data_IF_972836321577
#
_entry.id   IF_972836321577
#
_cell.length_a   1.000
_cell.length_b   1.000
_cell.length_c   1.000
_cell.angle_alpha   90.00
_cell.angle_beta   90.00
_cell.angle_gamma   90.00
#
_symmetry.space_group_name_H-M   'P 1'
#
loop_
_entity.id
_entity.type
_entity.pdbx_description
1 polymer ?
#
# COMPACT_ATOMS: atom_id res chain seq x y z
N UNK A 1 11.20 12.03 20.02
CA UNK A 1 10.38 11.01 19.65
C UNK A 1 9.46 11.66 18.16
N UNK A 2 10.22 10.82 17.11
CA UNK A 2 10.10 11.34 15.99
C UNK A 2 8.80 10.64 15.35
N UNK A 3 7.24 11.13 15.72
CA UNK A 3 6.01 10.48 15.66
C UNK A 3 6.06 10.60 13.65
N UNK A 4 5.97 9.95 12.87
CA UNK A 4 5.11 9.62 11.59
C UNK A 4 3.84 9.30 11.74
N UNK A 5 3.22 10.65 11.61
CA UNK A 5 1.69 10.66 11.22
C UNK A 5 1.25 10.33 10.10
N UNK A 6 0.73 8.98 9.94
CA UNK A 6 -0.14 8.69 8.34
C UNK A 6 -1.64 9.02 8.27
N UNK A 7 -2.40 9.85 7.45
CA UNK A 7 -3.55 9.51 7.23
C UNK A 7 -4.38 8.27 6.35
N UNK A 8 -4.85 7.22 6.99
CA UNK A 8 -5.69 6.72 5.91
C UNK A 8 -7.03 6.69 5.53
N UNK A 9 -6.93 7.13 4.71
CA UNK A 9 -7.81 8.45 3.43
C UNK A 9 -9.19 6.94 3.29
N UNK A 10 -10.19 6.69 4.16
CA UNK A 10 -11.14 5.42 3.80
C UNK A 10 -12.18 6.28 2.83
N UNK A 11 -12.26 6.70 2.24
CA UNK A 11 -13.39 7.17 1.48
C UNK A 11 -14.22 7.16 0.50
N UNK A 12 -15.50 7.08 0.58
CA UNK A 12 -16.02 6.88 -0.79
C UNK A 12 -15.84 7.12 -1.69
N UNK A 13 -15.70 6.40 -2.81
CA UNK A 13 -15.30 6.23 -4.50
C UNK A 13 -16.19 7.04 -5.22
N UNK A 14 -15.77 8.46 -6.04
CA UNK A 14 -16.33 8.83 -6.56
C UNK A 14 -16.31 8.36 -8.14
N UNK A 15 -17.56 8.93 -8.71
CA UNK A 15 -18.05 8.31 -10.22
C UNK A 15 -17.03 8.65 -11.06
N UNK A 16 -15.79 9.54 -10.94
CA UNK A 16 -14.99 9.71 -12.06
C UNK A 16 -13.90 10.26 -11.66
N UNK A 17 -12.80 10.55 -12.44
CA UNK A 17 -11.54 10.89 -12.12
C UNK A 17 -11.96 12.60 -11.47
N UNK A 18 -12.59 13.49 -12.13
CA UNK A 18 -12.81 14.82 -11.53
C UNK A 18 -13.29 14.72 -10.44
N UNK A 19 -14.26 13.95 -10.36
CA UNK A 19 -14.89 14.37 -8.97
C UNK A 19 -13.79 14.00 -7.86
N UNK A 20 -12.99 12.34 -8.34
CA UNK A 20 -12.30 11.96 -7.45
C UNK A 20 -10.72 13.23 -7.19
N UNK A 21 -10.79 13.74 -8.07
CA UNK A 21 -9.86 14.77 -7.81
C UNK A 21 -10.35 15.81 -7.06
N UNK A 22 -11.12 16.18 -6.97
CA UNK A 22 -11.57 16.98 -5.86
C UNK A 22 -11.99 16.69 -4.73
N UNK A 23 -12.58 15.58 -4.18
CA UNK A 23 -12.50 15.53 -3.14
C UNK A 23 -11.58 14.62 -2.63
N UNK A 24 -10.57 14.19 -3.18
CA UNK A 24 -9.18 13.73 -2.43
C UNK A 24 -8.39 14.89 -2.29
N UNK A 25 -8.44 16.19 -3.01
CA UNK A 25 -7.66 17.28 -2.73
C UNK A 25 -8.25 17.30 -1.50
N UNK A 26 -9.56 17.78 -0.95
CA UNK A 26 -10.23 18.58 0.24
C UNK A 26 -9.86 17.53 1.08
N UNK A 27 -9.69 16.45 1.42
CA UNK A 27 -9.30 15.14 1.89
C UNK A 27 -8.07 15.52 2.37
N UNK A 28 -6.98 15.27 1.73
CA UNK A 28 -5.44 15.81 1.72
C UNK A 28 -5.30 17.07 2.63
N UNK A 29 -6.46 18.33 2.43
CA UNK A 29 -6.41 19.73 3.42
C UNK A 29 -6.84 19.15 4.31
N UNK A 30 -7.71 18.24 5.09
CA UNK A 30 -8.19 17.86 6.26
C UNK A 30 -7.06 17.14 7.25
N UNK A 31 -6.68 16.19 6.10
CA UNK A 31 -5.22 15.27 7.20
C UNK A 31 -4.38 16.36 7.02
N UNK A 32 -3.61 17.52 6.32
CA UNK A 32 -2.83 18.65 6.84
C UNK A 32 -3.54 19.08 7.90
N UNK A 33 -4.30 19.34 8.30
CA UNK A 33 -4.73 20.01 9.42
C UNK A 33 -4.83 19.67 10.27
N UNK A 34 -5.25 18.55 10.23
CA UNK A 34 -4.84 17.42 11.68
C UNK A 34 -3.60 16.87 11.71
N UNK A 35 -2.63 17.43 11.19
CA UNK A 35 -1.14 16.95 11.16
C UNK A 35 -0.73 15.61 10.54
N UNK A 36 -0.99 15.50 10.13
CA UNK A 36 -0.55 14.48 9.21
C UNK A 36 0.78 14.52 8.15
N UNK A 37 1.61 13.91 8.23
CA UNK A 37 3.09 13.74 7.34
C UNK A 37 3.09 12.97 6.38
N UNK A 38 1.84 12.13 5.91
CA UNK A 38 1.30 11.15 4.79
C UNK A 38 -0.14 10.91 4.86
N UNK A 39 -0.24 10.97 3.06
CA UNK A 39 -1.86 10.79 3.45
C UNK A 39 -1.63 9.89 2.41
N UNK A 40 -2.75 8.68 2.25
CA UNK A 40 -2.72 7.30 1.78
C UNK A 40 -3.90 7.24 1.56
N UNK A 41 -3.87 6.86 0.10
CA UNK A 41 -5.18 6.57 -0.62
C UNK A 41 -5.59 5.11 -0.94
N UNK A 42 -6.86 5.25 -1.04
CA UNK A 42 -6.79 3.16 -1.53
C UNK A 42 -6.71 3.17 -3.04
N UNK A 43 -6.90 1.86 -2.96
CA UNK A 43 -6.27 1.47 -4.23
C UNK A 43 -7.01 1.91 -5.32
N UNK A 44 -6.50 2.37 -7.31
CA UNK A 44 -6.97 2.83 -7.82
C UNK A 44 -8.17 4.25 -7.71
N UNK A 45 -7.69 5.09 -7.34
CA UNK A 45 -8.41 5.77 -6.32
C UNK A 45 -8.81 6.85 -8.02
N UNK A 46 -8.39 7.22 -8.91
CA UNK A 46 -9.08 7.70 -10.12
C UNK A 46 -10.23 7.64 -10.40
N UNK A 47 -10.62 6.14 -10.38
CA UNK A 47 -11.77 5.39 -10.94
C UNK A 47 -12.49 4.72 -9.72
N UNK A 48 -12.19 5.04 -8.62
CA UNK A 48 -12.42 4.17 -7.34
C UNK A 48 -12.41 3.52 -7.64
N UNK A 49 -11.84 2.08 -7.81
CA UNK A 49 -11.57 0.83 -8.07
C UNK A 49 -12.96 0.38 -8.37
N UNK A 50 -13.32 1.04 -9.89
CA UNK A 50 -14.64 0.56 -10.32
C UNK A 50 -14.75 -0.90 -11.27
N UNK A 51 -16.10 -2.25 -10.33
CA UNK A 51 -15.99 -2.87 -11.10
C UNK A 51 -16.08 -3.17 -12.30
N UNK A 52 -15.94 -3.66 -13.22
CA UNK A 52 -16.53 -4.07 -14.89
C UNK A 52 -16.75 -5.86 -14.81
N UNK A 53 -17.62 -6.18 -16.08
CA UNK A 53 -17.47 -7.50 -16.14
C UNK A 53 -16.49 -7.74 -17.20
N UNK A 54 -15.87 -8.93 -16.58
CA UNK A 54 -14.30 -8.92 -17.58
C UNK A 54 -14.61 -9.87 -18.66
N UNK A 55 -15.85 -10.46 -18.32
CA UNK A 55 -16.63 -11.15 -19.75
C UNK A 55 -17.07 -10.20 -20.89
N UNK A 56 -17.06 -8.78 -20.83
CA UNK A 56 -17.70 -8.02 -21.65
C UNK A 56 -16.92 -7.63 -22.28
N UNK A 57 -16.45 -7.59 -23.49
CA UNK A 57 -14.80 -6.49 -23.92
C UNK A 57 -15.59 -5.21 -24.13
N UNK A 58 -16.31 -5.07 -24.34
CA UNK A 58 -17.24 -3.63 -24.49
C UNK A 58 -16.17 -3.02 -23.23
N UNK A 59 -16.89 -3.89 -22.44
CA UNK A 59 -17.45 -2.62 -21.10
C UNK A 59 -15.71 -2.07 -20.58
N UNK A 60 -14.53 -3.78 -20.58
CA UNK A 60 -13.42 -3.71 -20.50
C UNK A 60 -12.50 -2.44 -21.41
N UNK A 61 -12.88 -2.11 -22.46
CA UNK A 61 -12.71 -0.62 -23.21
C UNK A 61 -12.99 0.09 -22.60
N UNK A 62 -14.13 0.29 -22.45
CA UNK A 62 -14.31 1.64 -21.53
C UNK A 62 -13.54 1.33 -20.18
N UNK A 63 -13.52 0.28 -19.52
CA UNK A 63 -12.75 0.71 -17.69
C UNK A 63 -11.48 1.01 -18.34
N UNK A 64 -10.61 0.53 -19.57
CA UNK A 64 -9.18 0.74 -19.89
C UNK A 64 -9.32 2.84 -20.36
N UNK A 65 -10.40 3.28 -20.68
CA UNK A 65 -10.34 4.24 -21.38
C UNK A 65 -10.14 5.41 -20.23
N UNK A 66 -10.77 4.85 -18.85
CA UNK A 66 -11.03 5.86 -18.05
C UNK A 66 -9.19 5.80 -17.11
N UNK A 67 -8.05 4.96 -17.68
CA UNK A 67 -7.19 5.39 -17.25
C UNK A 67 -6.22 6.89 -17.29
N UNK A 68 -5.48 7.57 -16.44
CA UNK A 68 -4.95 8.54 -16.54
C UNK A 68 -3.81 8.44 -16.82
N UNK A 69 -2.77 9.54 -17.70
CA UNK A 69 -1.57 9.44 -17.60
C UNK A 69 -0.87 10.00 -16.16
N UNK A 70 0.19 9.45 -15.94
CA UNK A 70 1.29 10.10 -14.96
C UNK A 70 1.46 11.62 -14.94
N UNK A 71 1.54 12.34 -15.91
CA UNK A 71 1.32 13.80 -15.83
C UNK A 71 -0.14 14.69 -15.94
N UNK A 72 -1.01 13.89 -16.10
CA UNK A 72 -2.66 14.47 -16.52
C UNK A 72 -2.60 15.29 -14.64
N UNK A 73 -3.68 16.13 -15.24
CA UNK A 73 -3.81 17.28 -13.94
C UNK A 73 -4.59 16.49 -12.93
N UNK A 74 -5.42 15.41 -13.23
CA UNK A 74 -5.48 14.66 -11.94
C UNK A 74 -4.29 14.00 -11.28
N UNK A 75 -2.96 13.44 -11.66
CA UNK A 75 -1.99 13.55 -10.86
C UNK A 75 -1.25 14.64 -10.29
N UNK A 76 -0.79 15.74 -10.98
CA UNK A 76 -0.71 17.07 -10.58
C UNK A 76 -1.09 17.73 -9.82
N UNK A 77 -2.64 17.71 -9.76
CA UNK A 77 -3.09 18.05 -8.49
C UNK A 77 -3.19 17.54 -6.86
N UNK A 78 -2.20 16.49 -7.03
CA UNK A 78 -2.26 15.94 -5.93
C UNK A 78 -0.41 16.20 -5.55
N UNK A 79 0.10 16.14 -6.51
CA UNK A 79 1.59 16.66 -6.30
C UNK A 79 1.85 18.93 -5.77
N UNK A 80 0.69 18.90 -6.64
CA UNK A 80 0.57 20.19 -6.10
C UNK A 80 -0.11 20.69 -4.47
N UNK A 81 -1.06 19.36 -4.27
CA UNK A 81 -1.10 19.56 -2.72
C UNK A 81 -0.35 19.13 -1.78
N UNK A 82 0.40 17.83 -2.21
CA UNK A 82 1.28 17.83 -1.27
C UNK A 82 2.86 18.96 -1.09
N UNK A 83 2.76 19.71 -2.32
CA UNK A 83 3.80 20.77 -1.93
C UNK A 83 3.15 21.98 -1.32
N UNK A 84 1.72 22.45 -1.21
CA UNK A 84 0.74 23.52 -0.25
C UNK A 84 1.01 22.97 1.07
N UNK A 85 0.27 21.70 1.00
CA UNK A 85 0.02 21.25 2.46
C UNK A 85 1.45 20.69 3.29
N UNK A 86 2.58 20.98 2.38
CA UNK A 86 3.47 20.58 3.39
C UNK A 86 3.99 18.96 4.01
N UNK A 87 2.79 18.69 3.04
CA UNK A 87 2.59 16.71 3.67
C UNK A 87 2.64 16.24 2.50
N UNK A 88 3.26 14.60 2.62
CA UNK A 88 3.24 13.97 1.59
C UNK A 88 2.25 13.37 1.15
N UNK A 89 1.86 12.91 0.20
CA UNK A 89 0.81 12.21 -0.37
C UNK A 89 0.66 10.85 -1.32
N UNK A 90 0.30 9.93 -1.23
CA UNK A 90 0.52 8.74 -2.18
C UNK A 90 -0.81 8.51 -2.74
N UNK A 91 -0.75 9.08 -4.00
CA UNK A 91 -1.91 8.88 -4.57
C UNK A 91 -2.05 7.58 -5.75
N UNK A 92 -3.03 6.98 -5.74
CA UNK A 92 -3.66 5.67 -6.52
C UNK A 92 -4.16 5.81 -7.75
N UNK A 93 -3.91 5.71 -9.07
CA UNK A 93 -4.76 5.56 -10.13
C UNK A 93 -4.34 4.34 -10.74
N UNK A 94 -5.55 4.20 -11.99
CA UNK A 94 -5.57 3.34 -13.08
C UNK A 94 -4.75 4.72 -13.99
N UNK A 95 -3.40 3.93 -13.97
CA UNK A 95 -2.44 4.46 -15.17
C UNK A 95 -2.22 4.33 -16.96
N UNK A 96 -2.25 4.80 -17.47
CA UNK A 96 -1.90 4.65 -18.91
C UNK A 96 -0.64 3.87 -18.78
N UNK A 97 -1.28 2.70 -19.85
CA UNK A 97 0.07 1.87 -20.37
C UNK A 97 0.13 1.38 -21.59
N UNK A 98 1.13 0.95 -22.38
CA UNK A 98 0.62 -0.49 -22.85
C UNK A 98 1.31 -1.86 -23.18
N UNK A 99 0.87 -2.52 -23.12
CA UNK A 99 -0.89 -2.98 -23.91
C UNK A 99 -1.63 -2.62 -23.26
N UNK A 100 -1.68 -2.43 -22.13
CA UNK A 100 -2.94 -2.45 -21.18
C UNK A 100 -2.01 -1.36 -20.04
N UNK A 101 -3.54 -0.98 -19.50
CA UNK A 101 -2.95 0.23 -17.82
C UNK A 101 -2.24 -0.87 -17.07
N UNK A 102 -2.01 0.01 -16.04
CA UNK A 102 -1.00 -0.90 -14.93
C UNK A 102 -1.96 0.30 -13.41
N UNK A 103 -2.49 -0.67 -12.71
CA UNK A 103 -2.59 -0.19 -11.15
C UNK A 103 -1.53 0.06 -10.75
N UNK A 104 -1.48 2.16 -9.98
CA UNK A 104 -0.02 2.15 -9.38
C UNK A 104 -0.55 2.88 -8.65
N UNK A 105 0.60 2.88 -7.68
CA UNK A 105 0.65 4.37 -7.01
C UNK A 105 2.03 5.47 -6.88
N UNK A 106 1.66 6.51 -6.70
CA UNK A 106 2.88 7.89 -6.76
C UNK A 106 2.97 8.58 -5.54
N UNK A 107 4.13 8.03 -4.97
CA UNK A 107 4.28 9.02 -4.08
C UNK A 107 4.78 10.55 -3.95
N UNK A 108 4.38 11.45 -3.66
CA UNK A 108 4.80 12.62 -3.68
C UNK A 108 5.81 13.49 -2.59
N UNK A 109 6.77 14.03 -2.19
CA UNK A 109 7.29 14.05 -0.95
C UNK A 109 6.32 15.37 -0.45
N UNK A 110 6.46 16.02 0.67
CA UNK A 110 6.48 17.09 1.16
C UNK A 110 6.43 18.34 0.03
N UNK A 111 7.92 18.50 -0.34
CA UNK A 111 8.34 19.50 -1.47
C UNK A 111 7.54 19.08 -2.98
N UNK A 112 6.42 18.41 -2.98
CA UNK A 112 6.53 17.82 -4.33
C UNK A 112 6.96 17.68 -5.61
N UNK A 113 8.35 16.66 -5.13
CA UNK A 113 8.90 15.63 -5.54
C UNK A 113 8.18 14.46 -5.83
N UNK A 114 8.39 13.84 -6.98
CA UNK A 114 8.40 12.35 -7.08
C UNK A 114 9.21 11.66 -6.50
N UNK A 115 8.95 10.64 -5.39
CA UNK A 115 10.17 10.31 -4.74
C UNK A 115 10.01 8.62 -5.42
N UNK A 116 8.71 8.35 -5.37
CA UNK A 116 8.05 6.63 -5.48
C UNK A 116 7.40 6.45 -6.50
N UNK A 117 7.32 5.78 -7.31
CA UNK A 117 6.46 5.30 -8.60
C UNK A 117 6.60 3.28 -8.26
N UNK A 118 5.25 2.99 -8.29
CA UNK A 118 5.05 1.65 -8.18
C UNK A 118 4.08 0.97 -8.76
N UNK A 119 3.90 0.51 -9.83
CA UNK A 119 3.09 -0.16 -10.32
C UNK A 119 2.66 -1.59 -9.80
N UNK A 120 1.37 -2.17 -9.46
CA UNK A 120 1.03 -3.80 -9.10
C UNK A 120 1.65 -4.64 -9.73
N UNK A 121 2.45 -5.90 -8.86
CA UNK A 121 3.11 -6.86 -9.64
C UNK A 121 1.84 -8.55 -9.40
N UNK A 122 1.38 -8.47 -8.79
CA UNK A 122 0.23 -9.47 -8.48
C UNK A 122 -1.40 -8.71 -8.81
N UNK A 123 -1.30 -9.00 -10.12
CA UNK A 123 -2.69 -8.97 -10.96
C UNK A 123 -3.58 -9.56 -10.76
N UNK A 124 -5.02 -9.54 -9.99
CA UNK A 124 -6.19 -9.86 -10.06
C UNK A 124 -6.52 -10.31 -11.31
N UNK A 125 -6.30 -11.35 -11.88
CA UNK A 125 -6.57 -11.65 -13.23
C UNK A 125 -8.31 -12.57 -13.58
N UNK A 126 -8.35 -12.80 -12.25
CA UNK A 126 -9.54 -13.61 -12.25
C UNK A 126 -10.79 -12.35 -11.54
N UNK A 127 -10.35 -11.11 -11.65
CA UNK A 127 -11.53 -10.31 -12.12
C UNK A 127 -11.16 -8.68 -12.63
N UNK A 128 -11.49 -7.70 -12.75
CA UNK A 128 -11.73 -6.44 -13.29
C UNK A 128 -9.96 -6.62 -13.96
N UNK A 129 -9.08 -6.35 -12.79
CA UNK A 129 -7.55 -6.23 -13.25
C UNK A 129 -6.91 -7.14 -13.77
N UNK A 130 -7.57 -7.77 -14.74
CA UNK A 130 -7.67 -9.04 -16.35
C UNK A 130 -7.64 -7.79 -16.91
N UNK A 131 -7.77 -6.93 -17.26
CA UNK A 131 -7.62 -5.74 -18.05
C UNK A 131 -6.04 -5.00 -17.90
N UNK A 132 -5.33 -5.18 -16.52
CA UNK A 132 -3.97 -4.76 -16.63
C UNK A 132 -3.30 -5.38 -16.96
N UNK A 133 -1.89 -4.38 -17.33
CA UNK A 133 -0.77 -5.06 -17.39
C UNK A 133 0.18 -5.07 -15.62
N UNK A 134 1.06 -6.14 -15.78
CA UNK A 134 1.64 -6.30 -14.30
C UNK A 134 2.87 -5.34 -14.18
N UNK A 135 3.12 -4.94 -13.01
CA UNK A 135 4.54 -3.99 -12.52
C UNK A 135 5.71 -4.75 -12.93
N UNK A 136 6.95 -4.12 -13.17
CA UNK A 136 8.63 -5.06 -13.35
C UNK A 136 8.73 -5.40 -12.32
N UNK A 137 8.91 -4.28 -11.16
CA UNK A 137 9.68 -4.83 -9.92
C UNK A 137 8.94 -3.89 -8.41
N UNK A 138 10.00 -4.27 -7.46
CA UNK A 138 9.24 -3.81 -6.25
C UNK A 138 10.45 -2.60 -6.25
N UNK A 139 9.97 -1.68 -5.28
CA UNK A 139 11.22 -0.53 -5.57
C UNK A 139 10.69 0.42 -3.56
N UNK A 140 12.13 0.98 -3.56
CA UNK A 140 11.95 1.89 -2.47
C UNK A 140 12.52 3.27 -2.57
N UNK A 141 11.91 4.27 -1.77
CA UNK A 141 12.37 5.42 -2.12
C UNK A 141 13.00 6.12 -0.42
N UNK A 142 13.24 6.77 -0.36
CA UNK A 142 13.71 8.01 0.84
C UNK A 142 12.41 9.05 1.02
N UNK A 143 11.91 9.44 1.77
CA UNK A 143 10.72 10.36 1.89
C UNK A 143 11.19 11.39 3.05
N UNK A 144 11.61 12.47 2.47
CA UNK A 144 11.60 13.19 3.96
C UNK A 144 10.47 14.09 4.60
N UNK A 145 10.33 13.94 5.63
CA UNK A 145 9.77 14.28 6.82
C UNK A 145 9.96 15.12 7.15
N UNK A 146 8.82 15.37 8.25
CA UNK A 146 9.09 16.57 9.51
C UNK A 146 10.14 16.44 10.16
N UNK A 147 10.19 14.96 10.18
CA UNK A 147 11.06 14.16 11.59
C UNK A 147 12.03 13.37 11.02
N UNK A 148 12.11 14.00 9.74
CA UNK A 148 13.48 13.67 9.13
C UNK A 148 13.46 12.18 7.93
N UNK A 149 14.03 11.90 7.52
CA UNK A 149 14.48 10.79 6.36
C UNK A 149 13.36 9.62 6.69
N UNK A 150 12.42 8.95 6.46
CA UNK A 150 12.40 7.74 6.04
C UNK A 150 12.63 6.44 4.68
N UNK A 151 12.88 5.45 5.05
CA UNK A 151 12.76 4.42 3.45
C UNK A 151 11.58 4.35 3.33
N UNK A 152 10.72 4.57 2.11
CA UNK A 152 9.53 3.73 2.25
C UNK A 152 9.72 3.25 1.06
N UNK A 153 8.59 1.59 1.08
CA UNK A 153 8.11 1.23 0.10
C UNK A 153 6.53 1.29 -0.33
N UNK A 154 5.61 0.32 -1.11
CA UNK A 154 4.93 0.26 -1.59
C UNK A 154 4.25 -1.32 -2.08
N UNK A 155 3.34 -1.51 -1.68
CA UNK A 155 2.56 -3.18 -2.21
C UNK A 155 1.43 -2.52 -2.23
N UNK A 156 0.80 -3.35 -3.51
CA UNK A 156 -1.22 -2.71 -3.68
C UNK A 156 -1.93 -3.99 -3.62
N UNK A 157 -2.65 -3.98 -2.21
CA UNK A 157 -3.63 -4.83 -2.48
C UNK A 157 -3.33 -6.65 -2.53
N UNK A 158 -3.99 -6.73 -3.78
CA UNK A 158 -3.34 -8.51 -4.08
C UNK A 158 -1.54 -8.77 -3.67
N UNK A 159 -0.88 -8.45 -3.86
CA UNK A 159 0.60 -7.81 -3.37
C UNK A 159 0.98 -8.66 -1.76
N UNK A 160 0.19 -8.40 -1.09
CA UNK A 160 0.53 -8.70 0.23
C UNK A 160 0.16 -10.17 0.36
N UNK A 161 -0.65 -10.58 -0.47
CA UNK A 161 -0.67 -12.41 -0.33
C UNK A 161 0.64 -13.08 -0.10
N UNK A 162 1.32 -12.60 -0.96
CA UNK A 162 2.70 -12.99 -1.22
C UNK A 162 3.46 -12.54 -0.46
N UNK A 163 4.31 -13.68 0.57
CA UNK A 163 5.56 -12.79 1.57
C UNK A 163 6.13 -12.72 0.92
N UNK A 164 6.76 -12.97 -0.16
CA UNK A 164 8.12 -12.42 -1.21
C UNK A 164 7.83 -10.61 -0.83
N UNK A 165 6.43 -10.45 -1.49
CA UNK A 165 6.42 -8.96 -1.51
C UNK A 165 6.99 -7.97 -0.64
N UNK A 166 6.44 -8.67 0.55
CA UNK A 166 7.24 -7.81 1.73
C UNK A 166 8.54 -7.95 2.56
N UNK A 167 8.76 -8.96 2.16
CA UNK A 167 10.23 -9.51 1.92
C UNK A 167 11.52 -8.50 1.00
N UNK A 168 10.94 -8.99 0.14
CA UNK A 168 11.68 -8.00 -1.35
C UNK A 168 11.83 -6.23 -0.41
N UNK A 169 10.58 -5.65 -0.28
CA UNK A 169 10.42 -4.46 0.34
C UNK A 169 11.66 -4.47 1.10
N UNK A 170 11.35 -4.99 2.32
CA UNK A 170 12.35 -5.32 4.10
C UNK A 170 13.89 -4.95 3.09
N UNK A 171 14.20 -5.97 2.60
CA UNK A 171 15.54 -6.37 1.63
C UNK A 171 16.25 -5.23 1.29
N UNK A 172 15.43 -4.71 0.26
CA UNK A 172 15.34 -2.97 -0.10
C UNK A 172 15.75 -1.64 0.97
N UNK A 173 15.15 -2.34 2.48
CA UNK A 173 15.61 -1.05 3.32
C UNK A 173 14.38 -0.49 4.16
N UNK A 174 13.23 -0.73 3.30
CA UNK A 174 12.23 -0.07 3.97
C UNK A 174 11.98 -0.53 5.62
N UNK A 175 11.71 0.93 5.90
CA UNK A 175 11.16 0.76 7.21
C UNK A 175 9.35 1.23 7.28
N UNK A 176 8.57 1.86 6.55
CA UNK A 176 7.28 2.02 5.98
C UNK A 176 6.85 1.56 5.18
N UNK A 177 5.61 0.72 4.53
CA UNK A 177 5.74 0.00 3.92
C UNK A 177 3.97 0.56 3.20
N UNK A 178 3.81 1.40 2.60
CA UNK A 178 2.21 1.93 1.93
C UNK A 178 1.82 1.05 1.29
N UNK A 179 0.28 0.55 2.00
CA UNK A 179 -0.61 -0.65 1.72
C UNK A 179 -2.11 0.05 0.60
N UNK A 180 -2.16 0.68 -0.56
CA UNK A 180 -3.39 0.70 -0.95
C UNK A 180 -3.98 -0.36 -1.62
N UNK A 181 -5.27 -0.53 -1.14
CA UNK A 181 -5.86 -1.87 -1.04
C UNK A 181 -7.60 -1.02 -1.08
N UNK A 182 -8.27 -2.68 -1.62
CA UNK A 182 -9.44 -2.31 -2.34
C UNK A 182 -10.21 -3.75 -2.49
N UNK A 183 -10.55 -4.40 -1.38
CA UNK A 183 -11.19 -5.61 -1.14
C UNK A 183 -12.14 -5.81 0.41
N UNK A 184 -12.73 -7.09 0.66
CA UNK A 184 -13.18 -7.23 1.76
C UNK A 184 -12.47 -7.86 2.65
N UNK A 185 -11.93 -7.07 3.41
CA UNK A 185 -10.92 -7.16 4.58
C UNK A 185 -11.31 -8.32 5.89
N UNK A 186 -10.99 -9.14 5.81
CA UNK A 186 -11.74 -9.90 6.66
C UNK A 186 -9.76 -10.55 8.02
N UNK A 187 -10.16 -11.35 9.20
CA UNK A 187 -9.45 -11.46 9.75
C UNK A 187 -8.03 -12.47 9.78
N UNK A 188 -8.17 -13.28 8.81
CA UNK A 188 -7.54 -13.84 8.24
C UNK A 188 -6.16 -13.00 7.28
N UNK A 189 -6.44 -12.24 6.61
CA UNK A 189 -6.04 -10.94 5.97
C UNK A 189 -5.36 -9.85 7.19
N UNK A 190 -6.07 -9.60 8.24
CA UNK A 190 -5.41 -8.92 9.40
C UNK A 190 -4.03 -9.38 10.31
N UNK A 191 -4.00 -10.94 10.41
CA UNK A 191 -3.01 -11.52 10.52
C UNK A 191 -2.29 -12.05 9.95
N UNK A 192 -2.56 -11.93 8.78
CA UNK A 192 -1.37 -12.04 7.36
C UNK A 192 -0.45 -10.92 7.32
N UNK A 193 -1.48 -9.59 7.77
CA UNK A 193 -0.67 -8.27 7.56
C UNK A 193 0.21 -8.08 8.81
N UNK A 194 0.00 -8.44 9.98
CA UNK A 194 1.08 -8.63 11.47
C UNK A 194 2.07 -9.12 10.73
N UNK A 195 1.77 -10.63 10.53
CA UNK A 195 2.62 -11.04 10.19
C UNK A 195 3.67 -11.23 8.95
N UNK A 196 3.40 -10.26 8.28
CA UNK A 196 4.47 -9.17 7.26
C UNK A 196 4.86 -8.14 7.53
N UNK A 197 3.98 -7.55 9.09
CA UNK A 197 5.19 -6.40 9.46
C UNK A 197 5.89 -7.10 10.99
N UNK A 198 5.81 -7.87 11.07
CA UNK A 198 6.73 -9.14 12.46
C UNK A 198 7.84 -9.70 11.75
N UNK A 199 7.42 -10.54 10.67
CA UNK A 199 8.66 -11.65 9.73
C UNK A 199 9.85 -10.61 9.31
N UNK A 200 9.33 -8.92 8.77
CA UNK A 200 9.98 -8.50 7.89
C UNK A 200 10.58 -7.13 8.96
N UNK A 201 10.17 -6.84 10.24
CA UNK A 201 10.61 -5.29 11.21
C UNK A 201 10.08 -4.70 10.13
N UNK A 202 8.86 -4.39 9.31
CA UNK A 202 8.46 -3.38 8.97
C UNK A 202 6.82 -2.21 9.39
N UNK A 203 7.13 -1.52 9.33
CA UNK A 203 5.63 -0.58 9.54
C UNK A 203 5.03 -0.94 8.57
N UNK A 204 3.26 -0.69 8.89
CA UNK A 204 2.56 -1.14 7.46
C UNK A 204 1.29 -0.35 7.76
N UNK A 205 1.15 0.36 7.46
CA UNK A 205 0.06 1.19 6.98
C UNK A 205 -1.08 0.82 5.43
N UNK A 206 -2.35 0.56 5.52
CA UNK A 206 -2.99 0.32 4.87
C UNK A 206 -4.26 0.68 4.75
N UNK A 207 -4.63 1.67 3.47
CA UNK A 207 -5.71 1.85 3.40
C UNK A 207 -6.71 1.05 2.58
N UNK A 208 -7.98 0.75 3.14
CA UNK A 208 -9.00 0.46 2.34
C UNK A 208 -10.30 1.09 1.77
N UNK A 209 -11.12 0.95 0.66
CA UNK A 209 -12.45 1.27 1.20
C UNK A 209 -13.57 0.82 2.04
N UNK A 210 -14.18 1.94 2.42
CA UNK A 210 -15.54 1.83 3.23
C UNK A 210 -16.78 0.95 2.09
N UNK A 211 -17.62 0.56 3.57
CA UNK A 211 -18.68 -0.42 2.79
C UNK A 211 -19.55 0.24 1.93
N UNK A 212 -19.38 1.31 1.56
CA UNK A 212 -20.33 1.99 0.67
C UNK A 212 -19.67 1.69 -0.81
N UNK A 213 -18.38 1.06 -0.91
CA UNK A 213 -17.72 0.39 -1.86
C UNK A 213 -18.28 -1.15 -2.09
N UNK A 214 -18.17 -1.64 -3.41
CA UNK A 214 -19.33 -2.93 -3.41
C UNK A 214 -18.15 -3.85 -3.08
N UNK A 215 -16.48 -3.51 -2.91
CA UNK A 215 -15.50 -4.57 -2.69
C UNK A 215 -14.92 -4.32 -1.73
N UNK A 216 -15.50 -3.02 -0.43
CA UNK A 216 -14.96 -2.65 0.79
C UNK A 216 -15.92 -3.08 1.89
N UNK A 217 -15.29 -2.86 3.03
CA UNK A 217 -15.73 -3.00 3.92
C UNK A 217 -15.13 -2.18 5.18
N UNK A 218 -14.65 -1.16 4.92
CA UNK A 218 -13.25 -0.40 5.90
C UNK A 218 -12.33 -1.29 6.36
N UNK A 219 -11.99 -1.53 7.20
CA UNK A 219 -10.60 -2.08 8.15
C UNK A 219 -9.40 -1.82 7.38
N UNK A 220 -9.42 -0.52 7.35
CA UNK A 220 -7.64 0.31 6.40
C UNK A 220 -7.54 0.45 7.99
N UNK A 221 -5.81 -0.26 8.47
CA UNK A 221 -5.28 -0.59 9.20
C UNK A 221 -3.97 -0.27 9.60
N UNK A 222 -2.95 0.04 10.44
CA UNK A 222 -1.81 0.19 10.88
C UNK A 222 -0.80 -0.80 11.96
N UNK A 223 0.08 -1.36 11.23
CA UNK A 223 0.98 -2.59 12.24
C UNK A 223 1.94 -2.02 12.15
N UNK A 224 2.48 -2.07 13.40
CA UNK A 224 4.42 -2.15 13.90
C UNK A 224 4.79 -3.58 13.83
N UNK A 225 5.82 -3.27 13.91
CA UNK A 225 7.22 -4.29 13.64
C UNK A 225 7.39 -4.77 15.08
N UNK A 226 6.91 -4.00 15.90
CA UNK A 226 7.46 -4.24 17.34
C UNK A 226 6.46 -5.28 18.36
N UNK A 227 6.85 -6.18 18.29
CA UNK A 227 6.24 -7.24 18.76
C UNK A 227 6.52 -7.48 20.40
N UNK A 228 7.94 -7.53 20.94
CA UNK A 228 8.33 -7.56 22.14
C UNK A 228 9.17 -6.17 22.48
N UNK A 229 9.23 -5.61 23.67
CA UNK A 229 10.10 -4.64 24.52
C UNK A 229 11.57 -5.45 24.53
N UNK A 230 12.74 -4.69 24.03
CA UNK A 230 14.06 -4.65 24.39
C UNK A 230 14.63 -4.00 25.70
N UNK A 231 14.38 -4.83 26.43
CA UNK A 231 15.03 -4.60 27.92
C UNK A 231 16.53 -4.50 28.49
N UNK A 232 17.12 -5.37 27.27
CA UNK A 232 18.08 -6.26 27.18
C UNK A 232 18.92 -6.92 28.34
N UNK A 233 18.32 -7.46 28.63
CA UNK A 233 17.93 -8.30 29.72
C UNK A 233 17.70 -10.05 29.30
N UNK A 234 16.30 -9.60 28.67
CA UNK A 234 15.72 -10.94 27.86
C UNK A 234 14.49 -10.14 26.70
N UNK A 235 15.26 -10.29 25.48
CA UNK A 235 14.25 -9.92 24.23
C UNK A 235 12.83 -9.67 24.17
N UNK A 236 12.53 -10.98 25.00
CA UNK A 236 11.00 -11.63 24.91
C UNK A 236 10.59 -10.80 26.17
N UNK A 237 10.67 -10.30 26.83
CA UNK A 237 10.35 -9.71 28.52
C UNK A 237 9.01 -9.20 28.69
N UNK A 238 8.33 -8.59 27.26
CA UNK A 238 7.32 -7.94 27.34
C UNK A 238 6.35 -7.91 26.04
N UNK A 239 5.40 -8.57 25.67
CA UNK A 239 5.13 -8.59 24.47
C UNK A 239 3.86 -7.48 23.96
N UNK A 240 4.23 -6.82 22.93
CA UNK A 240 3.17 -5.96 22.75
C UNK A 240 2.04 -6.46 21.35
N UNK A 241 1.01 -6.02 21.71
CA UNK A 241 0.20 -5.35 20.73
C UNK A 241 0.77 -5.20 19.36
N UNK A 242 0.88 -5.77 17.98
CA UNK A 242 1.30 -5.38 16.69
C UNK A 242 0.52 -4.26 15.87
N UNK A 243 -1.14 -4.86 15.88
CA UNK A 243 -2.14 -4.03 15.15
C UNK A 243 -2.71 -2.20 16.14
N UNK A 244 -1.96 -1.67 15.56
CA UNK A 244 -1.86 -0.17 15.95
C UNK A 244 -3.26 0.03 15.98
N UNK A 245 -4.42 -0.18 14.65
CA UNK A 245 -5.59 0.50 14.80
C UNK A 245 -6.40 -0.51 13.23
N UNK A 246 -7.10 -0.70 13.30
CA UNK A 246 -8.36 -1.43 12.49
C UNK A 246 -9.86 -0.44 12.35
N UNK A 247 -10.08 -0.20 11.67
CA UNK A 247 -11.36 0.82 11.13
C UNK A 247 -12.21 -0.06 11.06
N UNK A 248 -13.57 0.90 11.76
CA UNK A 248 -14.67 0.55 11.07
C UNK A 248 -15.21 0.20 9.68
N UNK A 249 -16.25 -0.48 9.16
CA UNK A 249 -17.15 0.20 7.89
C UNK A 249 -16.94 0.97 7.08
N UNK A 250 -17.27 2.79 7.98
CA UNK A 250 -18.02 3.35 7.21
C UNK A 250 -16.66 4.69 6.92
N UNK A 251 -17.09 5.39 6.08
CA UNK A 251 -16.21 6.58 5.34
C UNK A 251 -15.48 7.12 6.63
N UNK A 252 -13.85 7.62 6.18
CA UNK A 252 -13.28 8.97 7.21
C UNK A 252 -12.44 8.92 6.77
N UNK A 253 -11.60 9.70 7.90
CA UNK A 253 -10.01 9.50 7.51
C UNK A 253 -9.56 9.62 8.82
N UNK A 254 -8.86 8.25 9.01
CA UNK A 254 -8.26 7.76 10.36
C UNK A 254 -6.73 8.22 10.42
N UNK A 255 -6.10 8.11 11.70
CA UNK A 255 -4.91 8.44 11.21
C UNK A 255 -3.88 7.46 12.52
N UNK A 256 -3.10 7.11 12.24
CA UNK A 256 -1.86 6.42 12.84
C UNK A 256 -0.65 6.76 13.24
N UNK A 257 0.36 6.73 13.78
CA UNK A 257 1.51 7.69 14.47
C UNK A 257 2.40 6.35 14.80
N UNK A 258 3.64 6.42 14.07
CA UNK A 258 4.77 5.43 14.09
C UNK A 258 5.78 6.48 14.81
N UNK A 259 6.40 5.54 16.07
CA UNK A 259 7.71 5.71 16.18
C UNK A 259 8.82 5.46 15.68
N UNK A 260 9.62 6.31 14.66
CA UNK A 260 10.46 5.90 13.60
C UNK A 260 12.04 5.61 14.69
N UNK A 261 11.88 6.04 15.90
CA UNK A 261 13.31 5.95 16.34
C UNK A 261 13.48 4.75 16.76
N UNK A 262 11.87 4.17 17.99
CA UNK A 262 11.48 2.63 18.44
C UNK A 262 11.67 1.72 17.36
N UNK A 263 11.31 1.87 16.10
CA UNK A 263 11.12 1.08 14.91
C UNK A 263 12.85 0.62 14.17
N UNK A 264 13.76 1.80 14.48
CA UNK A 264 14.92 1.70 14.09
C UNK A 264 15.59 1.12 15.11
N UNK A 265 15.43 1.37 16.55
CA UNK A 265 15.68 0.71 17.16
C UNK A 265 15.70 -0.89 17.34
N UNK A 266 14.72 -1.26 17.00
CA UNK A 266 13.51 -2.58 17.23
C UNK A 266 14.53 -3.07 16.30
N UNK A 267 14.69 -2.86 15.12
CA UNK A 267 15.34 -3.13 13.75
C UNK A 267 16.58 -3.65 13.80
N UNK A 268 17.07 -3.05 14.89
CA UNK A 268 18.46 -3.17 14.86
C UNK A 268 19.20 -4.49 15.99
N UNK A 269 18.05 -4.47 16.78
CA UNK A 269 18.80 -5.33 17.83
C UNK A 269 17.48 -6.21 17.85
N UNK A 270 16.70 -6.46 17.49
CA UNK A 270 16.12 -7.97 17.14
C UNK A 270 16.58 -8.71 16.60
N UNK A 271 16.35 -10.31 17.36
CA UNK A 271 16.91 -11.03 16.60
C UNK A 271 16.38 -11.71 15.64
N UNK A 272 15.15 -11.34 15.33
CA UNK A 272 13.88 -11.63 14.05
C UNK A 272 14.04 -11.01 13.07
N UNK A 273 13.56 -11.49 11.83
CA UNK A 273 13.56 -10.76 10.23
C UNK A 273 14.36 -11.37 9.38
N UNK A 274 15.69 -10.25 9.16
CA UNK A 274 16.46 -10.93 7.97
C UNK A 274 18.05 -11.63 8.67
N UNK A 275 18.43 -10.84 9.85
CA UNK A 275 19.57 -11.36 10.51
C UNK A 275 19.44 -13.05 10.20
N UNK A 276 19.23 -13.74 10.12
CA UNK A 276 19.10 -15.29 9.93
C UNK A 276 19.15 -16.13 9.10
N UNK A 277 19.13 -15.63 7.77
CA UNK A 277 18.44 -16.03 6.55
C UNK A 277 20.11 -16.59 6.29
N UNK A 278 19.17 -17.35 5.03
CA UNK A 278 20.12 -18.88 4.28
C UNK A 278 19.94 -18.24 3.14
N UNK A 279 20.17 -17.52 1.96
CA UNK A 279 19.89 -17.03 0.80
C UNK A 279 19.85 -18.25 -0.20
N UNK A 280 21.21 -18.96 0.03
CA UNK A 280 21.95 -19.91 -0.39
C UNK A 280 20.85 -21.32 -0.86
N UNK A 281 19.69 -21.44 0.07
CA UNK A 281 18.78 -22.44 -0.26
C UNK A 281 17.54 -22.01 -0.32
N UNK A 282 17.62 -20.79 -1.08
CA UNK A 282 15.86 -20.33 -1.13
C UNK A 282 15.89 -20.10 -2.64
N UNK A 283 17.19 -20.83 -3.64
CA UNK A 283 16.67 -20.99 -5.08
C UNK A 283 15.59 -21.40 -5.90
N UNK A 284 15.03 -22.21 -4.95
CA UNK A 284 13.70 -22.93 -5.34
C UNK A 284 12.55 -21.77 -5.66
N UNK A 285 12.73 -20.75 -4.88
CA UNK A 285 11.80 -19.72 -4.96
C UNK A 285 12.13 -18.98 -6.34
N UNK A 286 12.58 -19.09 -6.96
CA UNK A 286 13.11 -18.50 -8.16
C UNK A 286 12.99 -18.93 -9.83
N UNK A 287 12.60 -20.72 -8.75
CA UNK A 287 13.01 -21.23 -10.22
C UNK A 287 11.36 -21.39 -10.56
N UNK A 288 11.66 -20.74 -12.05
CA UNK A 288 10.00 -20.57 -12.94
C UNK A 288 9.76 -21.63 -13.65
N UNK A 289 10.53 -23.06 -13.01
CA UNK A 289 10.09 -24.66 -14.14
C UNK A 289 9.30 -25.05 -12.99
N UNK A 290 9.17 -24.57 -11.53
CA UNK A 290 8.38 -25.34 -10.76
C UNK A 290 7.15 -24.42 -10.83
N UNK A 291 5.86 -25.32 -11.31
CA UNK A 291 4.46 -25.12 -11.78
C UNK A 291 3.89 -25.75 -10.43
N UNK A 292 3.04 -24.12 -10.14
CA UNK A 292 1.81 -24.29 -8.78
C UNK A 292 1.16 -25.72 -9.11
N UNK A 293 0.87 -26.34 -7.85
CA UNK A 293 0.10 -27.57 -8.37
C UNK A 293 -1.29 -27.14 -8.74
N UNK A 294 -1.71 -26.07 -8.64
CA UNK A 294 -3.06 -25.77 -9.32
C UNK A 294 -3.23 -25.36 -10.96
N UNK A 295 -2.00 -24.96 -11.36
CA UNK A 295 -2.01 -24.39 -12.89
C UNK A 295 -2.45 -24.72 -14.14
N UNK A 296 -3.53 -26.35 -13.88
CA UNK A 296 -4.41 -26.49 -14.40
C UNK A 296 -5.95 -26.55 -14.10
N UNK A 297 -5.95 -26.01 -12.73
CA UNK A 297 -6.91 -25.27 -12.75
C UNK A 297 -7.89 -24.46 -13.66
N UNK A 298 -8.70 -24.96 -14.17
CA UNK A 298 -9.42 -24.00 -15.42
C UNK A 298 -10.50 -22.93 -15.08
N UNK A 299 -10.64 -23.25 -13.77
CA UNK A 299 -11.26 -21.69 -12.96
C UNK A 299 -10.08 -20.68 -12.17
N UNK A 300 -8.75 -20.75 -12.38
CA UNK A 300 -7.98 -20.25 -12.06
C UNK A 300 -7.20 -19.62 -13.25
N UNK A 301 -7.41 -20.04 -14.76
CA UNK A 301 -7.28 -19.63 -16.01
C UNK A 301 -8.15 -18.95 -17.04
N UNK A 302 -7.78 -17.61 -16.75
CA UNK A 302 -8.72 -16.88 -17.62
C UNK A 302 -7.95 -15.47 -17.95
#
# INVERSE_FOLDING_TARGET
MKMLKIALLQLTPEPNAEAAMKSGVAACREAAANGADIALFPEMWSNGYAYTDYRDSGAGEAWMAAAVRPDSPFVRSFQDAAKELNMAVAITYLETHEPRPRNSVTVFDRLGRRVLHYSKIHICTFETECFCSPGDKFSVAMLETRHGPVQIGAMICFDREFPESARVLALLGAELVLVPNACVFDDHRTMQMQTRAFENKVALAMTNYPDTHIGGNGSSLAVSPIAWELDGTNPRSQYRETLMLRTGPGPGIHYCEFDLDAIRHYRENAIWGTTFRQPQTYDILIDSKLVPVYKDNPALIH
#
